data_IF_815254904606
#
_entry.id   IF_815254904606
#
_cell.length_a   1.000
_cell.length_b   1.000
_cell.length_c   1.000
_cell.angle_alpha   90.00
_cell.angle_beta   90.00
_cell.angle_gamma   90.00
#
_symmetry.space_group_name_H-M   'P 1'
#
loop_
_entity.id
_entity.type
_entity.pdbx_description
1 polymer ?
#
# COMPACT_ATOMS: atom_id res chain seq x y z
N UNK A 1 -14.83 -7.97 -20.15
CA UNK A 1 -13.37 -7.24 -19.43
C UNK A 1 -14.13 -7.19 -17.57
N UNK A 2 -13.03 -8.25 -16.94
CA UNK A 2 -12.95 -7.83 -15.70
C UNK A 2 -11.79 -6.61 -15.80
N UNK A 3 -12.66 -5.36 -14.85
CA UNK A 3 -11.10 -4.70 -14.67
C UNK A 3 -10.66 -4.71 -13.27
N UNK A 4 -8.98 -4.35 -12.90
CA UNK A 4 -8.46 -4.94 -11.87
C UNK A 4 -9.83 -4.49 -10.70
N UNK A 5 -8.93 -5.05 -9.32
CA UNK A 5 -10.33 -5.31 -8.48
C UNK A 5 -10.44 -3.44 -7.89
N UNK A 6 -11.73 -2.72 -8.47
CA UNK A 6 -11.83 -1.21 -8.34
C UNK A 6 -11.54 -0.89 -6.69
N UNK A 7 -11.44 -1.49 -5.62
CA UNK A 7 -11.73 -1.22 -4.54
C UNK A 7 -10.87 -0.71 -3.55
N UNK A 8 -10.18 0.07 -3.55
CA UNK A 8 -9.13 0.82 -3.19
C UNK A 8 -9.05 0.57 -1.13
N UNK A 9 -8.03 0.19 -0.84
CA UNK A 9 -7.97 -0.15 0.67
C UNK A 9 -8.16 0.88 1.94
N UNK A 10 -9.11 0.81 2.30
CA UNK A 10 -9.61 1.76 3.42
C UNK A 10 -8.64 2.28 4.79
N UNK A 11 -8.70 3.66 4.85
CA UNK A 11 -7.89 3.81 6.03
C UNK A 11 -6.50 4.02 6.08
N UNK A 12 -5.88 4.13 4.71
CA UNK A 12 -4.81 4.35 4.50
C UNK A 12 -3.44 5.30 5.58
N UNK A 13 -3.23 5.20 6.20
CA UNK A 13 -2.24 6.05 7.29
C UNK A 13 -1.09 5.61 6.95
N UNK A 14 0.30 7.11 6.91
CA UNK A 14 1.11 7.05 6.89
C UNK A 14 2.19 7.71 8.17
N UNK A 15 2.71 6.77 9.04
CA UNK A 15 3.42 7.50 10.08
C UNK A 15 4.98 7.52 9.84
N UNK A 16 6.05 8.52 10.66
CA UNK A 16 7.28 8.21 10.50
C UNK A 16 7.33 7.32 11.81
N UNK A 17 8.24 6.55 11.35
CA UNK A 17 9.26 5.37 12.48
C UNK A 17 10.53 5.82 13.10
N UNK A 18 10.83 6.51 12.02
CA UNK A 18 12.12 7.56 12.21
C UNK A 18 12.74 8.20 10.82
N UNK A 19 13.71 9.34 10.91
CA UNK A 19 14.35 9.90 9.92
C UNK A 19 13.93 9.31 8.35
N UNK A 20 14.25 8.12 8.47
CA UNK A 20 14.71 7.01 7.20
C UNK A 20 13.60 5.66 7.16
N UNK A 21 12.71 6.04 7.91
CA UNK A 21 11.18 5.06 7.88
C UNK A 21 9.93 5.39 7.94
N UNK A 22 9.33 4.93 7.67
CA UNK A 22 7.63 5.11 7.87
C UNK A 22 7.00 3.65 7.78
N UNK A 23 6.03 3.49 8.55
CA UNK A 23 4.63 2.62 8.78
C UNK A 23 3.56 2.91 8.31
N UNK A 24 3.04 2.23 6.80
CA UNK A 24 1.87 2.32 6.22
C UNK A 24 1.18 1.45 6.80
N UNK A 25 -0.17 1.80 7.10
CA UNK A 25 -1.41 0.96 7.63
C UNK A 25 -2.13 0.99 6.93
N UNK A 26 -3.20 0.04 6.22
CA UNK A 26 -4.77 0.53 5.87
C UNK A 26 -5.46 -1.18 6.29
N UNK A 27 -6.93 -0.46 6.28
CA UNK A 27 -7.88 -1.46 6.60
C UNK A 27 -7.89 -2.20 5.13
N UNK A 28 -8.31 -3.78 5.07
CA UNK A 28 -8.51 -4.81 4.27
C UNK A 28 -10.10 -4.88 3.75
N UNK A 29 -10.77 -4.45 2.85
CA UNK A 29 -11.65 -4.20 2.77
C UNK A 29 -12.47 -5.86 3.51
N UNK A 30 -13.89 -5.93 3.61
CA UNK A 30 -14.53 -6.44 4.54
C UNK A 30 -14.62 -8.02 3.44
N UNK A 31 -15.16 -9.03 4.42
CA UNK A 31 -15.47 -10.62 3.61
C UNK A 31 -15.99 -10.75 2.77
N UNK A 32 -17.11 -10.18 2.33
CA UNK A 32 -17.43 -10.43 0.71
C UNK A 32 -16.75 -10.13 0.12
N UNK A 33 -15.46 -9.18 -0.05
CA UNK A 33 -14.88 -9.02 -0.95
C UNK A 33 -13.17 -9.41 -0.89
N UNK A 34 -12.93 -10.11 0.14
CA UNK A 34 -11.51 -10.94 0.75
C UNK A 34 -10.86 -11.71 -0.73
N UNK A 35 -12.41 -12.90 -1.01
CA UNK A 35 -11.82 -13.78 -1.82
C UNK A 35 -12.10 -13.50 -3.25
N UNK A 36 -11.55 -12.23 -3.58
CA UNK A 36 -11.09 -11.11 -4.64
C UNK A 36 -9.37 -10.82 -4.48
N UNK A 37 -9.15 -10.79 -3.62
CA UNK A 37 -7.81 -10.06 -3.27
C UNK A 37 -6.45 -11.02 -3.40
N UNK A 38 -5.67 -11.30 -3.75
CA UNK A 38 -4.17 -11.61 -3.55
C UNK A 38 -3.08 -10.79 -2.52
N UNK A 39 -3.51 -9.60 -2.85
CA UNK A 39 -2.26 -8.38 -2.20
C UNK A 39 -2.33 -7.58 -2.98
N UNK A 40 -1.29 -6.75 -1.93
CA UNK A 40 -1.04 -5.19 -1.88
C UNK A 40 0.04 -4.44 -2.52
N UNK A 41 -0.12 -3.61 -3.69
CA UNK A 41 0.77 -2.55 -3.62
C UNK A 41 1.18 -1.30 -3.31
N UNK A 42 2.11 -1.59 -2.30
CA UNK A 42 2.37 -0.35 -1.36
C UNK A 42 3.30 0.51 -2.18
N UNK A 43 2.90 1.39 -3.09
CA UNK A 43 3.64 2.68 -3.30
C UNK A 43 4.47 3.89 -2.60
N UNK A 44 5.74 3.97 -2.89
CA UNK A 44 6.23 5.28 -2.29
C UNK A 44 7.13 6.11 -3.14
N UNK A 45 7.14 7.27 -2.86
CA UNK A 45 8.31 8.04 -3.76
C UNK A 45 8.26 9.59 -2.78
N UNK A 46 9.28 10.36 -3.14
CA UNK A 46 9.32 11.68 -2.80
C UNK A 46 8.27 12.45 -3.03
N UNK A 47 7.66 13.30 -2.26
CA UNK A 47 6.59 14.15 -2.79
C UNK A 47 6.61 15.32 -3.41
N UNK A 48 7.66 15.94 -3.65
CA UNK A 48 8.21 16.92 -4.43
C UNK A 48 8.71 16.67 -5.95
N UNK A 49 8.91 15.39 -6.00
CA UNK A 49 9.40 14.45 -7.29
C UNK A 49 8.56 14.00 -8.18
N UNK A 50 8.87 14.23 -9.67
CA UNK A 50 7.81 13.80 -10.51
C UNK A 50 8.18 12.19 -10.68
N UNK A 51 8.48 11.59 -10.24
CA UNK A 51 9.19 10.18 -10.18
C UNK A 51 8.04 9.14 -10.07
N UNK A 52 8.49 8.03 -10.93
CA UNK A 52 7.46 7.15 -10.73
C UNK A 52 7.58 6.31 -9.11
N UNK A 53 6.57 5.85 -8.55
CA UNK A 53 6.24 5.14 -7.52
C UNK A 53 7.54 4.43 -7.63
N UNK A 54 8.25 4.01 -6.61
CA UNK A 54 8.69 2.78 -5.98
C UNK A 54 7.90 1.31 -4.93
N UNK A 55 7.51 0.29 -5.25
CA UNK A 55 6.28 -0.45 -5.05
C UNK A 55 6.90 -1.54 -4.31
N UNK A 56 6.11 -1.40 -2.90
CA UNK A 56 6.39 -3.35 -1.70
C UNK A 56 5.02 -4.40 -2.25
N UNK A 57 5.48 -5.10 -2.95
CA UNK A 57 4.29 -6.39 -2.63
C UNK A 57 4.09 -7.00 -1.67
N UNK A 58 2.45 -7.11 -1.08
CA UNK A 58 2.69 -7.20 0.32
C UNK A 58 1.14 -8.55 0.01
N UNK A 59 1.70 -9.66 0.05
CA UNK A 59 0.17 -10.60 0.32
C UNK A 59 -0.89 -10.39 1.00
N UNK A 60 -2.19 -10.43 1.08
CA UNK A 60 -2.96 -10.31 1.62
C UNK A 60 -2.74 -11.03 2.83
N UNK A 61 -3.63 -10.87 3.95
CA UNK A 61 -3.58 -12.06 4.89
C UNK A 61 -4.61 -11.49 5.37
N UNK A 62 -5.83 -12.64 6.47
CA UNK A 62 -6.89 -12.52 6.67
C UNK A 62 -6.81 -11.55 7.83
N UNK A 63 -6.43 -10.92 8.51
CA UNK A 63 -6.27 -9.80 9.17
C UNK A 63 -7.06 -8.26 8.53
N UNK A 64 -7.91 -8.02 9.28
CA UNK A 64 -8.85 -6.66 8.91
C UNK A 64 -7.87 -5.51 8.86
N UNK A 65 -6.61 -5.38 9.60
CA UNK A 65 -5.46 -4.30 9.53
C UNK A 65 -4.36 -5.17 9.13
N UNK A 66 -3.69 -4.06 7.48
CA UNK A 66 -2.72 -4.87 7.24
C UNK A 66 -1.43 -3.38 7.14
N UNK A 67 -0.26 -3.64 7.21
CA UNK A 67 0.91 -3.19 7.36
C UNK A 67 2.26 -3.19 6.36
N UNK A 68 2.96 -1.91 6.45
CA UNK A 68 4.65 -2.43 6.13
C UNK A 68 5.11 -1.44 6.72
N UNK A 69 6.42 -1.77 6.85
CA UNK A 69 7.62 -1.04 7.25
C UNK A 69 8.28 -0.49 5.90
N UNK A 70 8.30 0.52 5.28
CA UNK A 70 9.31 1.15 4.54
C UNK A 70 10.72 2.04 4.86
N UNK A 71 11.82 1.16 4.76
CA UNK A 71 12.62 1.93 5.39
C UNK A 71 13.94 2.30 3.84
N UNK A 72 15.05 2.53 4.46
CA UNK A 72 15.96 3.34 3.37
C UNK A 72 15.20 4.59 3.05
N UNK A 73 14.56 5.24 3.86
CA UNK A 73 14.32 6.73 2.95
C UNK A 73 15.49 7.58 3.19
N UNK A 74 15.58 8.73 2.30
CA UNK A 74 16.58 10.06 2.41
C UNK A 74 15.48 10.74 3.78
N UNK A 75 16.42 10.93 4.73
CA UNK A 75 15.96 12.06 6.00
C UNK A 75 14.97 13.24 5.48
N UNK A 76 14.69 14.23 6.23
CA UNK A 76 14.24 15.13 6.21
C UNK A 76 13.37 15.58 4.77
N UNK A 77 12.57 14.38 3.98
CA UNK A 77 11.72 14.29 3.03
C UNK A 77 10.56 14.22 3.44
N UNK A 78 9.59 14.50 2.37
CA UNK A 78 7.94 14.60 2.13
C UNK A 78 7.81 13.20 1.38
N UNK A 79 7.30 11.90 1.76
CA UNK A 79 6.62 11.41 0.92
C UNK A 79 5.03 10.70 0.96
N UNK A 80 5.05 10.70 -0.91
CA UNK A 80 3.52 10.69 -1.22
C UNK A 80 3.53 8.89 -0.82
N UNK A 81 2.44 7.88 -0.46
CA UNK A 81 2.54 6.43 -0.58
C UNK A 81 0.91 6.31 -0.99
N UNK A 82 1.11 5.43 -1.66
CA UNK A 82 -0.50 5.07 -2.41
C UNK A 82 -0.43 3.34 -2.10
N UNK A 83 -1.74 2.92 -2.09
CA UNK A 83 -1.95 1.37 -1.49
C UNK A 83 -3.17 1.10 -2.17
N UNK A 84 -2.66 -0.10 -3.15
CA UNK A 84 -3.63 -0.62 -4.09
C UNK A 84 -3.82 -2.06 -4.15
N UNK A 85 -5.43 -2.90 -4.17
CA UNK A 85 -5.31 -4.13 -3.67
C UNK A 85 -4.56 -4.36 -5.35
N UNK A 86 -4.24 -5.81 -5.38
CA UNK A 86 -4.58 -6.83 -7.13
C UNK A 86 -4.84 -8.38 -6.63
N UNK A 87 -5.08 -8.87 -7.60
CA UNK A 87 -5.62 -10.11 -7.45
C UNK A 87 -5.47 -10.36 -8.65
N UNK A 88 -5.02 -12.11 -9.26
CA UNK A 88 -4.85 -13.06 -10.31
C UNK A 88 -5.27 -13.12 -11.54
N UNK A 89 -6.19 -12.08 -11.07
CA UNK A 89 -6.91 -11.34 -12.46
C UNK A 89 -6.52 -10.05 -13.15
N UNK A 90 -5.79 -9.48 -12.42
CA UNK A 90 -5.18 -8.11 -12.46
C UNK A 90 -3.77 -7.74 -12.48
N UNK A 91 -3.11 -8.70 -13.07
CA UNK A 91 -1.61 -8.69 -13.37
C UNK A 91 -1.47 -8.13 -15.04
#
# INVERSE_FOLDING_TARGET
MEEPPRKAPHNVKALALSSRSINVTWQVPSDDDYDSVDGYYVGFKPYIKAEPYNFKAINASHLIHSHVAITGLSAMTDYSVIVQCFNSKGA
#
